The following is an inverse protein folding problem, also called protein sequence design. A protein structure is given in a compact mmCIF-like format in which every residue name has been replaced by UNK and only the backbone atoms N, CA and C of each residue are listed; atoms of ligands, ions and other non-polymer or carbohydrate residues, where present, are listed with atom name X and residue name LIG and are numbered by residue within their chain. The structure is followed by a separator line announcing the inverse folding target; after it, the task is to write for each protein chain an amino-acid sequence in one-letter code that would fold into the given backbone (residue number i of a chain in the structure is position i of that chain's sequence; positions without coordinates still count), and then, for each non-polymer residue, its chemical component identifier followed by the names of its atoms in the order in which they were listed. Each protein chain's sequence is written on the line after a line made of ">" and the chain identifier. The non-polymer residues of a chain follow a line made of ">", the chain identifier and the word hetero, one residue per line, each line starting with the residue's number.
data_IF_292832175721
#
_entry.id   IF_292832175721
#
_cell.length_a   1.000
_cell.length_b   1.000
_cell.length_c   1.000
_cell.angle_alpha   90.00
_cell.angle_beta   90.00
_cell.angle_gamma   90.00
#
_symmetry.space_group_name_H-M   'P 1'
#
loop_
_entity.id
_entity.type
_entity.pdbx_description
1 polymer ?
#
# COMPACT_ATOMS: atom_id res chain seq x y z
N UNK A 1 -8.91 -6.95 -13.67
CA UNK A 1 -7.18 -6.88 -13.68
C UNK A 1 -6.65 -7.99 -14.00
N UNK A 2 -5.57 -8.00 -14.63
CA UNK A 2 -4.81 -8.99 -15.12
C UNK A 2 -3.92 -9.53 -14.14
N UNK A 3 -2.52 -10.21 -14.51
CA UNK A 3 -1.87 -10.73 -13.52
C UNK A 3 -0.32 -9.84 -13.95
N UNK A 4 -0.35 -8.95 -14.97
CA UNK A 4 0.54 -7.65 -15.17
C UNK A 4 0.23 -6.31 -14.21
N UNK A 5 -0.59 -6.51 -13.83
CA UNK A 5 -0.92 -5.74 -12.82
C UNK A 5 -0.55 -6.27 -11.39
N UNK A 6 -0.61 -7.06 -11.29
CA UNK A 6 -0.04 -7.83 -9.96
C UNK A 6 1.86 -7.98 -10.00
N UNK A 7 1.62 -8.48 -11.35
CA UNK A 7 3.61 -8.23 -11.53
C UNK A 7 4.12 -6.81 -11.31
N UNK A 8 3.25 -6.10 -12.11
CA UNK A 8 3.84 -4.72 -11.84
C UNK A 8 3.99 -4.04 -10.77
N UNK A 9 3.03 -4.36 -9.87
CA UNK A 9 2.55 -3.63 -8.04
C UNK A 9 3.91 -4.50 -7.24
N UNK A 10 4.46 -5.96 -7.77
CA UNK A 10 5.54 -6.05 -6.85
C UNK A 10 6.88 -6.58 -7.71
N UNK A 11 6.75 -5.76 -8.79
CA UNK A 11 8.02 -5.28 -9.02
C UNK A 11 9.18 -4.59 -8.48
N UNK A 12 8.31 -3.69 -7.48
CA UNK A 12 9.00 -2.64 -6.53
C UNK A 12 9.17 -2.86 -5.25
N UNK A 13 10.36 -3.35 -5.05
CA UNK A 13 10.66 -3.07 -3.43
C UNK A 13 9.89 -2.87 -2.40
N UNK A 14 10.40 -1.33 -2.44
CA UNK A 14 9.45 -0.91 -1.37
C UNK A 14 8.02 -1.01 -1.63
N UNK A 15 7.23 -1.27 -2.86
CA UNK A 15 5.72 -2.07 -2.70
C UNK A 15 5.63 -3.19 -2.12
N UNK A 16 6.75 -4.10 -2.36
CA UNK A 16 6.53 -5.31 -1.54
C UNK A 16 6.92 -4.76 0.18
N UNK A 17 7.34 -3.85 0.40
CA UNK A 17 7.75 -3.89 2.14
C UNK A 17 6.00 -3.65 2.17
N UNK A 18 5.50 -2.34 1.92
CA UNK A 18 4.76 -1.95 2.37
C UNK A 18 3.48 -2.99 2.46
N UNK A 19 3.41 -3.82 1.42
CA UNK A 19 2.59 -4.75 1.39
C UNK A 19 2.47 -5.69 2.58
N UNK A 20 3.75 -6.22 2.98
CA UNK A 20 4.48 -6.92 4.29
C UNK A 20 4.04 -6.42 5.41
N UNK A 21 4.45 -4.63 5.31
CA UNK A 21 3.81 -3.69 6.78
C UNK A 21 1.71 -4.48 7.24
N UNK A 22 1.36 -4.39 5.68
CA UNK A 22 -0.28 -4.03 6.03
C UNK A 22 -0.40 -5.53 5.88
N UNK A 23 0.04 -6.67 5.86
CA UNK A 23 -0.14 -8.03 6.14
C UNK A 23 0.31 -7.67 7.60
N UNK A 24 0.51 -7.32 8.74
CA UNK A 24 1.02 -7.09 9.81
C UNK A 24 0.06 -6.24 11.13
N UNK A 25 -0.67 -5.19 9.88
CA UNK A 25 -1.27 -4.10 10.56
C UNK A 25 -2.18 -2.86 10.16
N UNK A 26 -3.04 -2.49 10.12
CA UNK A 26 -3.24 -1.58 9.43
C UNK A 26 -2.64 -0.34 9.46
N UNK A 27 -2.24 0.48 8.19
CA UNK A 27 -1.48 1.38 8.32
C UNK A 27 -1.91 2.59 7.47
N UNK A 28 -2.12 4.19 7.84
CA UNK A 28 -2.43 5.18 7.35
C UNK A 28 -1.40 5.51 6.39
N UNK A 29 -1.60 6.36 5.15
CA UNK A 29 -0.88 6.68 4.56
C UNK A 29 0.51 7.49 4.66
N UNK A 30 0.03 8.25 5.96
CA UNK A 30 1.57 9.08 6.80
C UNK A 30 2.22 8.51 7.27
N UNK A 31 1.84 7.00 7.80
CA UNK A 31 2.87 5.67 8.71
C UNK A 31 3.36 5.79 7.68
N UNK A 32 3.09 5.29 6.39
CA UNK A 32 3.73 4.29 5.46
C UNK A 32 5.25 5.18 5.15
N UNK A 33 4.72 6.69 4.86
CA UNK A 33 5.60 7.39 4.78
C UNK A 33 6.60 8.21 5.86
N UNK A 34 6.56 8.01 6.70
CA UNK A 34 7.43 8.06 8.18
C UNK A 34 8.41 6.28 8.06
N UNK A 35 7.65 5.55 7.41
CA UNK A 35 8.18 4.50 8.04
C UNK A 35 9.47 4.34 6.92
N UNK A 36 9.61 4.77 5.47
CA UNK A 36 10.21 4.52 4.37
C UNK A 36 10.97 6.00 3.99
N UNK A 37 10.77 6.84 4.56
CA UNK A 37 11.10 8.24 4.84
C UNK A 37 11.34 8.40 3.29
N UNK A 38 9.83 8.41 3.00
CA UNK A 38 9.83 9.01 1.31
C UNK A 38 8.38 10.25 1.42
N UNK A 39 8.05 10.57 0.56
CA UNK A 39 7.48 12.25 0.47
C UNK A 39 5.83 11.49 0.13
N UNK A 40 4.93 12.40 0.44
CA UNK A 40 3.65 12.14 -0.03
C UNK A 40 3.30 11.30 -0.83
N UNK A 41 3.86 12.12 -1.97
CA UNK A 41 3.74 11.72 -3.57
C UNK A 41 4.21 10.61 -3.64
N UNK A 42 4.96 10.08 -3.49
CA UNK A 42 5.85 8.80 -3.45
C UNK A 42 4.71 7.64 -3.18
N UNK A 43 4.64 8.28 -1.65
CA UNK A 43 3.75 7.34 -0.82
C UNK A 43 1.85 6.98 -1.72
N UNK A 44 1.65 7.60 -2.47
CA UNK A 44 0.16 8.18 -3.41
C UNK A 44 0.47 7.54 -4.14
N UNK A 45 1.24 7.42 -4.83
CA UNK A 45 2.04 6.35 -6.36
C UNK A 45 2.08 4.93 -6.02
N UNK A 46 2.66 4.54 -4.55
CA UNK A 46 2.74 3.09 -4.83
C UNK A 46 1.62 2.39 -4.27
N UNK A 47 0.46 3.68 -3.26
CA UNK A 47 -0.37 2.69 -2.82
C UNK A 47 -1.51 2.83 -4.12
N UNK A 48 -1.72 3.61 -5.12
CA UNK A 48 -2.40 3.65 -6.14
C UNK A 48 -2.02 2.58 -6.97
N UNK A 49 -0.68 2.03 -7.33
CA UNK A 49 -0.60 0.82 -8.12
C UNK A 49 -0.93 -0.50 -7.40
N UNK A 50 -0.42 -0.59 -6.33
CA UNK A 50 -1.36 -1.54 -5.00
C UNK A 50 -2.56 -1.73 -5.12
N UNK A 51 -3.02 -0.65 -5.17
CA UNK A 51 -4.80 -0.83 -5.60
C UNK A 51 -5.27 -0.93 -6.49
N UNK A 52 -4.91 -0.83 -7.48
CA UNK A 52 -5.05 -1.20 -8.73
C UNK A 52 -5.21 -2.86 -9.61
N UNK A 53 -3.86 -3.21 -8.18
CA UNK A 53 -3.85 -4.88 -8.54
C UNK A 53 -4.63 -5.40 -7.67
N UNK A 54 -5.41 -4.45 -6.65
CA UNK A 54 -6.42 -4.99 -6.02
C UNK A 54 -5.53 -5.72 -4.89
N UNK A 55 -4.56 -5.19 -4.24
CA UNK A 55 -3.54 -5.96 -3.14
C UNK A 55 -4.00 -5.68 -2.18
N UNK A 56 -4.61 -4.06 -2.10
CA UNK A 56 -4.62 -3.83 -1.01
C UNK A 56 -6.33 -2.67 -0.96
N UNK A 57 -6.47 -2.44 0.49
CA UNK A 57 -7.71 -2.08 0.58
C UNK A 57 -7.72 -0.83 1.49
N UNK A 58 -8.57 0.54 1.42
CA UNK A 58 -8.65 1.24 2.22
C UNK A 58 -9.51 0.82 3.38
N UNK A 59 -9.82 0.86 4.72
CA UNK A 59 -10.60 0.90 5.70
C UNK A 59 -11.07 2.17 6.22
N UNK A 60 -11.83 2.74 6.04
CA UNK A 60 -11.94 4.41 6.39
C UNK A 60 -12.89 4.28 7.48
N UNK A 61 -13.87 3.09 7.03
CA UNK A 61 -15.16 3.50 7.99
C UNK A 61 -14.78 2.89 9.30
N UNK A 62 -13.40 1.97 9.58
CA UNK A 62 -12.58 1.52 10.94
C UNK A 62 -12.59 2.73 11.25
N UNK A 63 -12.32 2.44 13.00
CA UNK A 63 -11.47 2.99 13.68
C UNK A 63 -10.22 2.63 14.48
N UNK A 64 -8.93 2.68 14.34
CA UNK A 64 -8.47 3.76 13.60
C UNK A 64 -8.81 3.46 11.71
N UNK A 65 -8.64 4.33 10.82
CA UNK A 65 -8.48 4.04 9.59
C UNK A 65 -7.35 4.24 9.12
N UNK A 66 -7.34 3.53 7.99
CA UNK A 66 -5.93 2.82 7.02
C UNK A 66 -5.95 2.16 5.84
N UNK A 67 -4.78 2.04 5.33
CA UNK A 67 -4.86 0.87 4.62
C UNK A 67 -4.42 -0.77 5.07
N UNK A 68 -4.99 -1.51 4.09
CA UNK A 68 -4.88 -2.62 4.96
C UNK A 68 -4.99 -4.12 3.48
N UNK A 69 -3.88 -5.12 3.77
CA UNK A 69 -3.86 -5.98 2.80
C UNK A 69 -4.75 -6.75 2.29
N UNK A 70 -5.65 -6.93 1.16
CA UNK A 70 -6.56 -7.49 1.06
C UNK A 70 -6.78 -9.15 1.01
#
# INVERSE_FOLDING_TARGET
>A
MGMQDTLRALADPTRREILNLLKKSRLSAGEIGDHFSISGAAVSRHLSVLKEADLIRDERSRRPSGLRKT
#
